data_IF_135549923580
#
_entry.id   IF_135549923580
#
_cell.length_a   1.000
_cell.length_b   1.000
_cell.length_c   1.000
_cell.angle_alpha   90.00
_cell.angle_beta   90.00
_cell.angle_gamma   90.00
#
_symmetry.space_group_name_H-M   'P 1'
#
loop_
_entity.id
_entity.type
_entity.pdbx_description
1 polymer ?
#
# COMPACT_ATOMS: atom_id res chain seq x y z
N UNK A 1 -17.63 -1.30 -15.66
CA UNK A 1 -16.74 -0.97 -14.36
C UNK A 1 -16.53 -2.87 -13.40
N UNK A 2 -15.70 -3.56 -13.60
CA UNK A 2 -15.44 -4.37 -12.69
C UNK A 2 -14.73 -4.06 -11.38
N UNK A 3 -15.20 -4.74 -10.59
CA UNK A 3 -15.27 -4.55 -8.74
C UNK A 3 -14.62 -5.99 -8.34
N UNK A 4 -13.37 -6.27 -8.25
CA UNK A 4 -12.63 -7.28 -7.31
C UNK A 4 -12.44 -6.94 -5.49
N UNK A 5 -12.96 -8.33 -5.18
CA UNK A 5 -13.27 -8.67 -4.00
C UNK A 5 -11.47 -8.94 -3.25
N UNK A 6 -10.47 -8.85 -2.97
CA UNK A 6 -9.72 -9.57 -1.83
C UNK A 6 -10.08 -9.92 -0.64
N UNK A 7 -10.03 -11.34 -0.30
CA UNK A 7 -9.88 -11.15 1.18
C UNK A 7 -9.09 -11.90 1.96
N UNK A 8 -8.91 -12.32 3.18
CA UNK A 8 -7.75 -12.82 3.88
C UNK A 8 -7.63 -13.85 3.82
N UNK A 9 -8.64 -14.80 2.87
CA UNK A 9 -8.15 -16.53 2.65
C UNK A 9 -7.17 -16.51 1.28
N UNK A 10 -7.26 -15.44 0.94
CA UNK A 10 -6.25 -14.87 -0.61
C UNK A 10 -7.75 -15.51 -1.78
N UNK A 11 -8.81 -15.45 -1.60
CA UNK A 11 -9.82 -16.04 -2.52
C UNK A 11 -10.20 -14.03 -3.19
N UNK A 12 -10.21 -14.08 -4.47
CA UNK A 12 -11.02 -12.93 -5.50
C UNK A 12 -12.01 -13.27 -5.61
N UNK A 13 -12.94 -12.19 -5.23
CA UNK A 13 -14.27 -12.42 -6.13
C UNK A 13 -14.44 -11.42 -6.90
N UNK A 14 -15.06 -11.68 -8.57
CA UNK A 14 -15.33 -10.21 -9.61
C UNK A 14 -16.66 -10.31 -9.34
N UNK A 15 -16.97 -8.85 -9.53
CA UNK A 15 -18.27 -8.51 -9.79
C UNK A 15 -18.33 -7.26 -11.13
N UNK A 16 -19.45 -7.45 -11.74
CA UNK A 16 -19.40 -6.56 -13.29
C UNK A 16 -20.34 -5.60 -12.59
N UNK A 17 -20.24 -4.35 -12.94
CA UNK A 17 -21.41 -3.16 -13.26
C UNK A 17 -21.11 -2.79 -14.73
N UNK A 18 -22.33 -3.27 -15.20
CA UNK A 18 -22.45 -2.76 -16.71
C UNK A 18 -23.39 -1.51 -17.00
N UNK A 19 -23.57 -1.11 -16.13
CA UNK A 19 -24.88 0.22 -16.00
C UNK A 19 -24.09 1.79 -15.41
N UNK A 20 -23.50 2.36 -16.44
CA UNK A 20 -22.49 3.87 -16.42
C UNK A 20 -23.22 4.57 -14.59
N UNK A 21 -24.32 4.89 -15.18
CA UNK A 21 -25.01 5.40 -13.62
C UNK A 21 -24.93 4.79 -12.41
N UNK A 22 -24.87 3.62 -12.19
CA UNK A 22 -25.07 2.97 -10.81
C UNK A 22 -23.38 2.43 -10.69
N UNK A 23 -22.53 2.60 -11.48
CA UNK A 23 -21.00 2.45 -11.62
C UNK A 23 -20.68 3.95 -10.72
N UNK A 24 -20.89 5.06 -11.73
CA UNK A 24 -20.91 6.24 -11.18
C UNK A 24 -20.95 6.31 -9.38
N UNK A 25 -22.78 6.11 -9.10
CA UNK A 25 -22.93 6.16 -7.77
C UNK A 25 -22.34 5.36 -6.84
N UNK A 26 -21.51 4.23 -7.19
CA UNK A 26 -20.64 3.05 -6.54
C UNK A 26 -19.28 4.09 -6.45
N UNK A 27 -18.70 4.38 -7.34
CA UNK A 27 -17.82 5.20 -7.01
C UNK A 27 -17.69 6.13 -6.11
N UNK A 28 -18.77 7.49 -6.60
CA UNK A 28 -19.20 8.37 -5.18
C UNK A 28 -19.05 8.21 -3.88
N UNK A 29 -20.39 6.77 -4.03
CA UNK A 29 -19.95 5.83 -2.19
C UNK A 29 -18.75 5.74 -1.49
N UNK A 30 -17.94 5.11 -2.30
CA UNK A 30 -16.85 4.68 -1.92
C UNK A 30 -15.54 5.88 -1.79
N UNK A 31 -15.82 7.11 -2.88
CA UNK A 31 -14.98 8.12 -2.76
C UNK A 31 -15.37 9.44 -1.44
N UNK A 32 -16.57 9.18 -1.04
CA UNK A 32 -17.18 9.68 0.28
C UNK A 32 -17.30 9.19 1.53
N UNK A 33 -16.52 7.92 1.27
CA UNK A 33 -17.19 6.90 2.44
C UNK A 33 -15.31 6.10 2.53
N UNK A 34 -14.56 5.92 3.91
CA UNK A 34 -14.04 4.62 3.73
C UNK A 34 -14.93 3.14 3.36
N UNK A 35 -14.54 2.86 2.52
CA UNK A 35 -15.10 1.17 2.51
C UNK A 35 -15.17 0.63 3.02
N UNK A 36 -13.98 0.59 4.24
CA UNK A 36 -13.88 -0.49 5.16
C UNK A 36 -14.67 0.23 6.44
N UNK A 37 -15.69 1.16 6.87
CA UNK A 37 -15.72 2.38 7.92
C UNK A 37 -16.85 1.55 7.91
N UNK A 38 -17.47 0.50 7.12
CA UNK A 38 -19.13 -0.56 7.59
C UNK A 38 -18.24 -1.88 8.21
N UNK A 39 -19.27 -2.20 8.80
CA UNK A 39 -19.09 -3.78 9.34
C UNK A 39 -18.86 -4.99 8.09
N UNK A 40 -19.68 -4.36 7.11
CA UNK A 40 -20.19 -5.32 6.04
C UNK A 40 -19.97 -4.46 4.56
N UNK A 41 -19.28 -4.89 3.44
CA UNK A 41 -19.84 -5.13 2.27
C UNK A 41 -20.04 -5.64 1.55
N UNK A 42 -21.49 -5.11 0.97
CA UNK A 42 -22.62 -6.01 0.29
C UNK A 42 -22.57 -5.45 -1.30
N UNK A 43 -22.50 -6.56 -1.83
CA UNK A 43 -23.05 -6.10 -3.52
C UNK A 43 -24.19 -7.48 -3.80
N UNK A 44 -25.19 -6.56 -4.61
CA UNK A 44 -26.45 -7.21 -5.02
C UNK A 44 -26.00 -7.36 -6.40
N UNK A 45 -26.16 -8.60 -6.74
CA UNK A 45 -26.58 -9.10 -8.14
C UNK A 45 -28.27 -9.52 -8.77
N UNK A 46 -28.58 -9.89 -9.85
CA UNK A 46 -29.59 -9.67 -10.39
C UNK A 46 -30.37 -11.01 -9.26
N UNK A 47 -30.02 -12.33 -8.89
CA UNK A 47 -30.53 -13.23 -8.04
C UNK A 47 -29.30 -13.89 -6.67
N UNK A 48 -28.67 -12.66 -6.78
CA UNK A 48 -28.16 -12.64 -5.05
C UNK A 48 -27.43 -11.54 -4.43
N UNK A 49 -27.34 -12.15 -3.22
CA UNK A 49 -26.95 -10.76 -2.12
C UNK A 49 -25.62 -10.98 -1.75
N UNK A 50 -24.77 -11.22 -2.09
CA UNK A 50 -23.33 -10.96 -1.34
C UNK A 50 -22.39 -10.22 -0.15
N UNK A 51 -22.06 -10.52 0.84
CA UNK A 51 -22.20 -10.01 2.01
C UNK A 51 -20.67 -10.02 2.38
N UNK A 52 -19.73 -9.46 2.25
CA UNK A 52 -18.28 -9.58 2.86
C UNK A 52 -18.26 -8.80 4.25
N UNK A 53 -17.69 -9.53 5.36
CA UNK A 53 -17.24 -8.78 6.55
C UNK A 53 -16.00 -7.88 6.36
N UNK A 54 -16.06 -6.45 6.26
CA UNK A 54 -15.11 -5.51 5.81
C UNK A 54 -13.90 -5.96 6.98
N UNK A 55 -13.73 -6.30 7.68
CA UNK A 55 -12.75 -6.44 8.29
C UNK A 55 -11.62 -7.75 7.79
N UNK A 56 -12.80 -8.51 7.20
CA UNK A 56 -11.89 -10.01 6.43
C UNK A 56 -11.79 -9.51 4.70
N UNK A 57 -11.89 -8.29 4.21
CA UNK A 57 -11.34 -8.19 3.28
C UNK A 57 -10.23 -7.26 3.16
N UNK A 58 -8.98 -7.50 2.13
CA UNK A 58 -7.79 -6.79 2.33
C UNK A 58 -7.80 -5.57 1.65
N UNK A 59 -8.70 -5.72 0.37
CA UNK A 59 -8.34 -4.59 -0.70
C UNK A 59 -9.87 -4.76 -1.92
N UNK A 60 -10.02 -3.42 -2.32
CA UNK A 60 -10.90 -3.64 -3.31
C UNK A 60 -10.61 -3.14 -4.57
N UNK A 61 -10.54 -3.82 -5.94
CA UNK A 61 -10.53 -2.62 -7.01
C UNK A 61 -11.62 -2.65 -7.71
N UNK A 62 -11.17 -1.34 -8.33
CA UNK A 62 -12.15 -1.02 -8.68
C UNK A 62 -11.38 -0.66 -10.70
N UNK A 63 -12.23 -1.05 -11.56
CA UNK A 63 -11.40 -1.17 -12.85
C UNK A 63 -12.30 -0.89 -13.66
N UNK A 64 -11.81 0.40 -14.32
CA UNK A 64 -12.96 0.89 -15.44
C UNK A 64 -11.90 2.14 -16.51
N UNK A 65 -12.48 2.45 -17.41
CA UNK A 65 -11.82 3.11 -18.19
C UNK A 65 -12.09 4.92 -17.93
N UNK A 66 -13.01 5.01 -17.68
CA UNK A 66 -13.16 6.39 -16.74
C UNK A 66 -13.85 6.47 -15.27
N UNK A 67 -12.16 6.01 -14.61
CA UNK A 67 -12.58 6.21 -13.18
C UNK A 67 -12.06 7.94 -12.96
N UNK A 68 -12.71 8.23 -11.97
CA UNK A 68 -12.69 9.98 -11.60
C UNK A 68 -11.29 9.74 -10.63
N UNK A 69 -10.66 11.32 -11.25
CA UNK A 69 -9.10 11.39 -10.40
C UNK A 69 -9.18 11.31 -8.80
N UNK A 70 -8.48 10.60 -8.60
CA UNK A 70 -8.61 10.22 -6.63
C UNK A 70 -7.72 11.08 -6.32
N UNK A 71 -7.66 11.64 -5.17
CA UNK A 71 -6.87 12.59 -4.61
C UNK A 71 -5.99 11.81 -3.47
N UNK A 72 -4.30 12.03 -3.90
CA UNK A 72 -3.92 11.16 -2.24
C UNK A 72 -3.71 12.84 -1.61
N UNK A 73 -3.45 12.31 -0.07
CA UNK A 73 -2.75 13.34 0.70
C UNK A 73 -1.68 14.19 0.05
N UNK A 74 -2.07 15.31 0.56
CA UNK A 74 -0.86 16.33 0.69
C UNK A 74 0.83 15.77 0.07
N UNK A 75 1.25 15.91 -0.75
CA UNK A 75 2.44 15.79 -1.27
C UNK A 75 2.73 14.38 -1.49
N UNK A 76 2.03 13.75 -1.94
CA UNK A 76 1.49 12.19 -2.59
C UNK A 76 1.30 12.24 -3.88
N UNK A 77 2.34 12.68 -4.97
CA UNK A 77 1.65 13.12 -6.61
C UNK A 77 0.83 11.54 -6.68
N UNK A 78 1.36 9.79 -6.58
CA UNK A 78 0.99 9.39 -7.50
C UNK A 78 1.67 8.07 -6.60
N UNK A 79 0.41 6.73 -6.75
CA UNK A 79 0.85 5.86 -6.12
C UNK A 79 0.70 4.51 -6.86
N UNK A 80 1.51 3.61 -7.53
CA UNK A 80 1.48 2.28 -8.19
C UNK A 80 1.73 1.36 -8.01
N UNK A 81 0.89 0.33 -7.88
CA UNK A 81 1.29 -1.09 -7.87
C UNK A 81 2.38 -1.79 -9.10
N UNK A 82 3.35 -2.50 -8.23
CA UNK A 82 4.25 -3.14 -9.40
C UNK A 82 4.07 -4.56 -8.74
N UNK A 83 4.75 -5.20 -9.87
CA UNK A 83 5.16 -6.23 -9.83
C UNK A 83 6.30 -6.95 -9.38
N UNK A 84 6.33 -7.97 -8.43
CA UNK A 84 8.00 -8.29 -7.32
C UNK A 84 8.94 -7.62 -8.08
N UNK A 85 9.08 -8.76 -9.47
CA UNK A 85 10.34 -8.19 -10.11
C UNK A 85 10.29 -6.71 -10.18
N UNK A 86 9.39 -6.06 -10.88
CA UNK A 86 9.75 -4.49 -11.10
C UNK A 86 10.10 -3.73 -10.04
N UNK A 87 9.29 -3.90 -8.71
CA UNK A 87 9.81 -4.04 -7.32
C UNK A 87 11.65 -3.77 -6.88
N UNK A 88 11.63 -5.05 -7.55
CA UNK A 88 13.05 -5.88 -7.38
C UNK A 88 14.29 -4.60 -8.17
N UNK A 89 13.93 -4.77 -9.43
CA UNK A 89 14.37 -4.24 -10.62
C UNK A 89 14.63 -2.49 -10.33
N UNK A 90 13.82 -1.94 -10.37
CA UNK A 90 13.46 -0.62 -9.98
C UNK A 90 14.43 -0.08 -8.92
N UNK A 91 13.77 -0.91 -7.48
CA UNK A 91 14.17 -0.50 -6.27
C UNK A 91 15.56 -0.64 -6.05
N UNK A 92 16.16 -1.38 -6.82
CA UNK A 92 17.71 -1.94 -6.60
C UNK A 92 18.19 -1.90 -4.86
N UNK A 93 17.41 -2.57 -3.96
CA UNK A 93 18.10 -3.19 -2.93
C UNK A 93 18.99 -3.24 -2.32
N UNK A 94 19.25 -4.50 -3.85
CA UNK A 94 20.72 -5.08 -3.57
C UNK A 94 22.15 -4.29 -3.89
N UNK A 95 21.73 -3.23 -4.39
CA UNK A 95 23.09 -2.25 -4.55
C UNK A 95 23.32 -1.34 -3.62
N UNK A 96 24.51 -1.83 -2.91
CA UNK A 96 25.80 -1.66 -1.92
C UNK A 96 25.84 0.07 -1.76
N UNK A 97 26.12 0.59 -3.30
CA UNK A 97 25.85 1.92 -3.24
C UNK A 97 25.21 2.69 -3.02
N UNK A 98 23.38 2.25 -3.50
CA UNK A 98 22.36 3.36 -3.07
C UNK A 98 21.95 2.90 -1.49
N UNK A 99 22.31 1.76 -0.82
CA UNK A 99 22.64 1.78 0.74
C UNK A 99 23.24 2.66 1.49
N UNK A 100 24.72 2.96 0.83
CA UNK A 100 25.53 4.48 1.46
C UNK A 100 24.87 5.60 1.25
N UNK A 101 24.02 6.00 -0.17
CA UNK A 101 23.16 6.99 -0.01
C UNK A 101 22.26 7.39 0.90
N UNK A 102 22.05 6.89 1.60
CA UNK A 102 21.17 6.69 2.34
C UNK A 102 20.94 7.95 3.63
N UNK A 103 22.60 8.25 3.70
CA UNK A 103 22.80 9.34 4.34
C UNK A 103 23.00 11.28 4.47
N UNK A 104 22.26 11.31 2.77
CA UNK A 104 22.51 12.64 2.63
C UNK A 104 20.65 13.39 2.82
N UNK A 105 20.53 14.27 4.27
CA UNK A 105 19.28 14.76 4.31
C UNK A 105 18.61 15.27 2.69
N UNK A 106 17.37 14.89 2.77
CA UNK A 106 16.40 15.22 1.70
C UNK A 106 16.09 16.73 1.61
N UNK A 107 16.17 17.44 0.55
CA UNK A 107 15.68 18.91 0.62
C UNK A 107 14.53 19.03 0.50
N UNK A 108 13.48 19.95 1.15
CA UNK A 108 12.25 19.92 1.21
C UNK A 108 11.61 20.38 -0.23
N UNK A 109 10.05 19.39 -0.38
CA UNK A 109 9.81 19.94 -1.64
C UNK A 109 10.70 18.96 -2.84
N UNK A 110 11.96 18.45 -2.35
CA UNK A 110 12.54 17.55 -3.67
C UNK A 110 11.62 16.56 -4.20
N UNK A 111 11.06 15.85 -5.46
CA UNK A 111 10.67 14.96 -5.59
C UNK A 111 11.50 13.27 -5.57
N UNK A 112 10.88 12.60 -4.62
CA UNK A 112 11.21 11.00 -4.54
C UNK A 112 10.29 10.06 -4.82
N UNK A 113 11.13 9.11 -5.05
CA UNK A 113 10.34 7.63 -5.12
C UNK A 113 10.25 6.49 -4.05
N UNK A 114 9.66 5.96 -3.38
CA UNK A 114 9.55 5.39 -2.32
C UNK A 114 9.03 4.15 -2.63
N UNK A 115 10.07 2.88 -2.68
CA UNK A 115 9.45 1.94 -2.89
C UNK A 115 8.91 1.21 -1.54
N UNK A 116 7.25 0.41 -1.55
CA UNK A 116 6.93 0.42 -0.57
C UNK A 116 6.72 -1.31 -0.12
N UNK A 117 7.46 -2.14 0.38
CA UNK A 117 6.68 -3.20 0.56
C UNK A 117 5.97 -3.34 1.78
N UNK A 118 4.45 -4.19 1.19
CA UNK A 118 3.23 -3.95 1.93
C UNK A 118 3.23 -5.78 2.47
N UNK A 119 3.00 -6.10 3.51
CA UNK A 119 2.62 -7.31 3.78
C UNK A 119 1.15 -7.57 4.66
N UNK A 120 0.06 -8.27 4.35
CA UNK A 120 -1.23 -7.63 4.86
C UNK A 120 -1.37 -9.30 5.67
N UNK A 121 -2.46 -9.27 6.57
CA UNK A 121 -2.46 -10.68 7.17
C UNK A 121 -2.88 -11.77 6.20
N UNK A 122 -2.56 -13.03 6.90
CA UNK A 122 -2.47 -14.18 5.59
C UNK A 122 -1.48 -14.21 4.82
N UNK A 123 -0.43 -13.36 4.77
CA UNK A 123 0.64 -13.24 4.05
C UNK A 123 1.06 -13.15 2.97
N UNK A 124 -0.38 -11.97 2.40
CA UNK A 124 -0.26 -11.34 1.21
C UNK A 124 0.69 -10.25 1.47
N UNK A 125 1.31 -10.18 -0.39
CA UNK A 125 2.29 -9.27 -0.42
C UNK A 125 2.17 -8.08 -1.07
N UNK A 126 1.83 -6.89 -1.03
CA UNK A 126 2.17 -6.11 -2.28
C UNK A 126 3.09 -5.24 -2.60
N UNK A 127 3.42 -4.74 -3.92
CA UNK A 127 4.95 -4.26 -4.13
C UNK A 127 4.50 -2.81 -4.89
N UNK A 128 4.57 -1.12 -4.18
CA UNK A 128 4.30 -0.54 -4.44
C UNK A 128 5.16 0.90 -4.85
N UNK A 129 5.39 1.55 -5.96
CA UNK A 129 6.12 2.94 -6.31
C UNK A 129 4.86 4.17 -5.79
N UNK A 130 5.84 5.02 -4.89
CA UNK A 130 4.92 6.10 -3.89
C UNK A 130 5.87 7.05 -4.46
N UNK A 131 5.32 7.82 -5.70
CA UNK A 131 6.13 9.52 -5.86
C UNK A 131 5.53 10.95 -5.13
N UNK A 132 6.27 11.12 -4.06
CA UNK A 132 6.20 11.89 -3.23
C UNK A 132 7.04 13.84 -3.40
N UNK A 133 7.08 14.45 -2.56
CA UNK A 133 7.14 15.49 -2.50
C UNK A 133 8.13 15.61 -1.17
N UNK A 134 9.50 16.04 -0.79
CA UNK A 134 9.71 15.91 0.60
C UNK A 134 8.81 16.94 0.89
N UNK A 135 8.10 16.25 2.64
CA UNK A 135 7.39 18.15 3.23
C UNK A 135 8.92 18.50 4.39
N UNK A 136 8.14 19.49 4.39
CA UNK A 136 9.07 20.35 5.59
C UNK A 136 9.34 19.25 6.53
N UNK A 137 10.64 19.94 7.59
CA UNK A 137 11.29 18.84 8.44
C UNK A 137 10.04 18.45 9.51
N UNK A 138 9.65 19.64 9.56
CA UNK A 138 8.78 20.10 11.11
C UNK A 138 7.51 19.02 10.69
N UNK A 139 6.86 18.98 9.93
CA UNK A 139 5.88 18.04 9.41
C UNK A 139 6.17 16.65 8.79
N UNK A 140 7.35 16.05 8.92
CA UNK A 140 7.50 14.94 8.57
C UNK A 140 7.51 13.70 9.08
N UNK A 141 7.22 13.23 10.89
CA UNK A 141 7.22 13.00 11.24
C UNK A 141 5.36 12.70 11.70
N UNK A 142 5.09 14.02 11.28
CA UNK A 142 3.41 13.91 11.62
C UNK A 142 2.82 13.36 10.39
N UNK A 143 3.46 13.62 9.02
CA UNK A 143 3.17 12.94 7.81
C UNK A 143 3.02 11.02 7.97
N UNK A 144 3.91 10.39 8.57
CA UNK A 144 4.41 9.50 8.85
C UNK A 144 3.18 8.64 10.05
N UNK A 145 2.85 9.64 10.88
CA UNK A 145 1.51 9.27 11.84
C UNK A 145 0.63 9.32 11.15
N UNK A 146 -0.12 10.15 10.40
CA UNK A 146 -0.97 10.53 9.36
C UNK A 146 -1.46 9.15 8.90
N UNK A 147 -0.18 8.82 7.94
CA UNK A 147 -0.18 7.40 7.01
C UNK A 147 -0.75 6.19 8.00
N UNK A 148 -0.13 5.91 8.81
CA UNK A 148 -0.40 4.75 9.97
C UNK A 148 -1.88 4.60 10.87
N UNK A 149 -2.01 6.11 10.96
CA UNK A 149 -4.12 6.49 11.32
C UNK A 149 -5.20 6.25 10.14
N UNK A 150 -4.03 5.91 9.39
CA UNK A 150 -5.34 6.19 7.65
C UNK A 150 -5.89 5.14 7.88
N UNK A 151 -7.37 4.38 7.93
CA UNK A 151 -8.28 3.38 7.52
C UNK A 151 -7.96 2.89 6.53
N UNK A 152 -7.61 3.56 5.46
CA UNK A 152 -7.27 2.54 3.93
C UNK A 152 -6.64 3.86 3.47
N UNK A 153 -5.51 3.06 2.12
CA UNK A 153 -5.06 4.04 1.23
C UNK A 153 -5.64 3.48 -0.19
N UNK A 154 -5.03 3.96 -1.35
CA UNK A 154 -5.42 3.67 -2.51
C UNK A 154 -4.78 3.95 -3.68
N UNK A 155 -3.97 3.51 -4.30
CA UNK A 155 -3.68 3.17 -5.08
C UNK A 155 -3.98 2.85 -6.76
N UNK A 156 -3.25 2.98 -7.92
CA UNK A 156 -3.24 2.72 -8.93
C UNK A 156 -2.67 1.05 -9.43
N UNK A 157 -3.39 0.66 -10.09
CA UNK A 157 -2.95 -0.92 -10.60
C UNK A 157 -2.53 -0.92 -12.03
N UNK A 158 -1.84 -1.97 -12.26
CA UNK A 158 -1.42 -1.71 -13.82
C UNK A 158 -2.36 -2.59 -14.80
N UNK A 159 -3.34 -2.47 -14.62
CA UNK A 159 -4.92 -2.99 -15.70
C UNK A 159 -5.54 -1.63 -15.88
N UNK A 160 -4.99 -0.25 -15.46
CA UNK A 160 -5.63 0.63 -15.12
C UNK A 160 -6.86 0.84 -14.47
N UNK A 161 -6.85 0.46 -12.95
CA UNK A 161 -7.81 0.92 -11.91
C UNK A 161 -7.06 1.37 -10.68
N UNK A 162 -7.97 1.90 -9.56
CA UNK A 162 -8.04 2.06 -8.56
C UNK A 162 -7.94 0.98 -7.73
N UNK A 163 -6.69 0.01 -6.75
CA UNK A 163 -7.03 -0.55 -5.54
C UNK A 163 -7.51 0.21 -4.14
N UNK A 164 -7.85 -0.22 -3.07
CA UNK A 164 -8.38 0.54 -2.03
C UNK A 164 -7.75 -0.50 -1.46
N UNK A 165 -6.80 -0.22 -0.29
CA UNK A 165 -6.00 -1.29 0.81
C UNK A 165 -6.65 -0.83 2.13
N UNK A 166 -7.26 -1.83 2.69
CA UNK A 166 -7.48 -1.87 3.94
C UNK A 166 -6.33 -2.15 4.91
N UNK A 167 -6.20 -0.91 5.74
CA UNK A 167 -4.50 -0.87 6.75
C UNK A 167 -5.10 -1.36 7.90
N UNK A 168 -6.19 -1.54 8.19
CA UNK A 168 -6.61 -2.73 9.44
C UNK A 168 -6.07 -4.11 9.26
N UNK A 169 -6.03 -4.10 8.30
CA UNK A 169 -5.30 -5.72 8.19
C UNK A 169 -3.83 -5.92 7.97
N UNK A 170 -3.47 -4.63 7.87
CA UNK A 170 -1.71 -4.21 7.47
C UNK A 170 -0.96 -5.05 8.93
N UNK A 171 0.16 -5.93 8.43
CA UNK A 171 1.06 -6.62 9.22
C UNK A 171 2.81 -6.36 9.69
N UNK A 172 2.89 -5.59 8.01
CA UNK A 172 3.96 -4.63 8.43
C UNK A 172 4.05 -3.91 6.65
N UNK A 173 4.81 -2.90 7.19
CA UNK A 173 5.44 -2.08 5.87
C UNK A 173 6.82 -1.92 5.56
N UNK A 174 7.15 -1.77 4.82
CA UNK A 174 9.14 -1.43 4.85
C UNK A 174 9.20 -0.42 3.34
N UNK A 175 9.49 1.09 3.82
CA UNK A 175 10.18 1.92 2.68
C UNK A 175 11.27 1.82 2.33
N UNK A 176 11.41 1.88 1.28
CA UNK A 176 12.92 2.41 0.75
C UNK A 176 12.77 3.22 -0.63
N UNK A 177 13.51 4.00 -0.28
CA UNK A 177 14.24 4.32 0.95
C UNK A 177 13.60 4.98 2.31
N UNK A 178 13.78 4.47 3.57
CA UNK A 178 13.03 5.08 4.64
C UNK A 178 13.07 6.34 4.79
N UNK A 179 12.04 6.86 5.35
CA UNK A 179 11.91 8.57 5.95
C UNK A 179 13.29 9.13 7.06
N UNK A 180 13.46 10.02 6.21
CA UNK A 180 14.53 11.10 6.94
C UNK A 180 14.27 11.16 8.30
N UNK A 181 13.34 11.03 8.97
CA UNK A 181 12.90 11.15 10.23
C UNK A 181 12.64 10.00 10.98
N UNK A 182 13.03 9.15 12.36
CA UNK A 182 12.80 7.80 12.81
C UNK A 182 11.88 8.57 14.29
N UNK A 183 10.63 7.75 14.10
CA UNK A 183 9.66 7.83 15.28
C UNK A 183 10.79 7.99 16.73
N UNK A 184 10.47 8.28 17.50
CA UNK A 184 11.44 8.39 19.32
C UNK A 184 11.42 6.98 19.98
N UNK A 185 10.05 6.13 19.19
CA UNK A 185 10.06 4.52 20.28
C UNK A 185 10.61 3.78 19.17
N UNK A 186 10.96 4.32 18.12
CA UNK A 186 11.90 3.36 16.97
C UNK A 186 12.79 2.87 17.84
N UNK A 187 12.62 1.01 17.00
CA UNK A 187 14.05 0.24 17.88
C UNK A 187 15.15 0.22 16.85
N UNK A 188 16.62 0.87 16.93
CA UNK A 188 17.70 0.40 16.26
C UNK A 188 17.78 -0.34 16.02
N UNK A 189 17.50 -0.95 14.97
CA UNK A 189 18.51 -2.44 14.12
C UNK A 189 18.69 -2.58 13.20
N UNK A 190 19.13 -3.74 12.91
CA UNK A 190 19.60 -3.99 11.27
C UNK A 190 19.41 -5.29 10.87
N UNK A 191 18.90 -5.17 9.97
CA UNK A 191 17.92 -6.51 9.38
C UNK A 191 18.85 -7.55 9.17
N UNK A 192 18.95 -8.92 9.89
CA UNK A 192 19.65 -9.86 9.58
C UNK A 192 19.62 -10.29 8.51
N UNK A 193 20.27 -11.20 7.72
CA UNK A 193 20.13 -12.21 6.18
C UNK A 193 20.09 -13.32 6.72
N UNK A 194 19.52 -14.21 6.35
CA UNK A 194 19.70 -15.83 6.58
C UNK A 194 21.02 -16.30 6.80
N UNK A 195 21.60 -15.85 5.69
CA UNK A 195 23.52 -16.02 5.36
C UNK A 195 24.11 -15.33 6.36
N UNK A 196 23.86 -14.17 7.43
CA UNK A 196 24.50 -13.78 8.47
C UNK A 196 24.11 -14.48 9.33
N UNK A 197 22.66 -14.99 9.66
CA UNK A 197 21.79 -15.68 10.90
C UNK A 197 22.93 -17.17 10.59
N UNK A 198 22.81 -17.85 9.86
CA UNK A 198 23.53 -19.00 9.98
C UNK A 198 25.14 -19.28 10.27
N UNK A 199 25.98 -17.73 10.02
CA UNK A 199 27.31 -17.66 10.73
C UNK A 199 27.26 -17.29 11.37
N UNK A 200 26.48 -16.52 12.01
CA UNK A 200 26.44 -16.21 13.72
C UNK A 200 25.80 -17.48 14.67
N UNK A 201 25.11 -18.59 13.94
CA UNK A 201 24.99 -19.86 14.89
C UNK A 201 26.22 -20.50 14.77
N UNK A 202 26.77 -20.60 13.61
CA UNK A 202 28.27 -21.42 13.39
C UNK A 202 29.22 -20.80 14.51
N UNK A 203 29.18 -19.34 14.39
CA UNK A 203 30.61 -19.26 15.07
C UNK A 203 30.20 -19.01 16.56
N UNK A 204 28.90 -19.22 17.20
CA UNK A 204 28.78 -19.55 18.44
C UNK A 204 28.75 -20.87 19.22
N UNK A 205 29.28 -21.72 18.35
CA UNK A 205 29.32 -23.30 18.62
C UNK A 205 30.48 -23.62 19.12
N UNK A 206 31.94 -22.93 18.37
CA UNK A 206 33.44 -22.45 18.92
C UNK A 206 33.41 -22.02 20.17
#
# INVERSE_FOLDING_TARGET
MEIRIHTQSGSVETFFQDNPALAARILKGIQSRNVFTGDMITVAGDYSLTTFVASRVHRVDLIAEDLPAWKHPTDILDVVELSEEEFREQSHLDDPARLQRRQSPRQTGESVVVFVEVEMTGGNRLFLAAKSKVPLEAERLQRLRMLFSAAAVHFRVPQGGIAILNLKNLVRVTFNPGPDVTPIDAWPAHHCSRQEESARIAGALD
#
